data_IF_262018108027
#
_entry.id   IF_262018108027
#
_cell.length_a   1.000
_cell.length_b   1.000
_cell.length_c   1.000
_cell.angle_alpha   90.00
_cell.angle_beta   90.00
_cell.angle_gamma   90.00
#
_symmetry.space_group_name_H-M   'P 1'
#
loop_
_entity.id
_entity.type
_entity.pdbx_description
1 polymer ?
#
# COMPACT_ATOMS: atom_id res chain seq x y z
N UNK A 1 46.76 -19.78 53.25
CA UNK A 1 45.39 -20.78 53.20
C UNK A 1 44.91 -20.73 51.84
N UNK A 2 46.21 -21.05 50.86
CA UNK A 2 45.43 -21.03 49.41
C UNK A 2 44.75 -21.91 49.15
N UNK A 3 43.56 -21.81 48.62
CA UNK A 3 42.82 -22.69 47.82
C UNK A 3 43.69 -23.19 46.59
N UNK A 4 44.19 -24.14 46.16
CA UNK A 4 44.27 -25.00 44.88
C UNK A 4 43.19 -25.29 44.78
N UNK A 5 42.30 -24.82 44.08
CA UNK A 5 41.33 -25.27 42.95
C UNK A 5 42.11 -25.83 41.92
N UNK A 6 41.80 -27.04 41.59
CA UNK A 6 42.62 -28.42 40.65
C UNK A 6 41.17 -28.09 39.47
N UNK A 7 42.16 -27.73 38.33
CA UNK A 7 41.68 -27.15 37.43
C UNK A 7 40.42 -28.07 36.70
N UNK A 8 40.56 -29.50 36.98
CA UNK A 8 39.68 -30.52 36.61
C UNK A 8 38.31 -30.97 37.92
N UNK A 9 38.40 -30.02 38.52
CA UNK A 9 37.17 -29.69 38.81
C UNK A 9 35.39 -29.49 38.25
N UNK A 10 34.35 -30.29 38.12
CA UNK A 10 33.39 -29.60 36.83
C UNK A 10 32.59 -28.58 37.61
N UNK A 11 32.81 -28.20 39.23
CA UNK A 11 32.27 -27.40 39.42
C UNK A 11 32.92 -25.93 38.78
N UNK A 12 33.64 -26.00 38.48
CA UNK A 12 34.98 -25.09 38.55
C UNK A 12 34.56 -24.69 37.02
N UNK A 13 33.96 -25.19 36.25
CA UNK A 13 33.69 -25.09 34.75
C UNK A 13 32.20 -24.52 34.91
N UNK A 14 31.64 -24.76 35.34
CA UNK A 14 30.26 -24.00 35.70
C UNK A 14 30.72 -22.78 36.53
N UNK A 15 30.90 -22.75 37.54
CA UNK A 15 31.15 -21.49 38.29
C UNK A 15 32.24 -20.21 36.83
N UNK A 16 33.03 -20.35 36.42
CA UNK A 16 33.39 -19.85 35.11
C UNK A 16 32.46 -19.48 33.95
N UNK A 17 31.50 -20.63 33.72
CA UNK A 17 30.14 -20.17 32.70
C UNK A 17 29.74 -19.20 33.25
N UNK A 18 28.93 -19.85 34.45
CA UNK A 18 27.84 -18.43 35.17
C UNK A 18 28.86 -17.17 35.37
N UNK A 19 29.94 -16.87 34.97
CA UNK A 19 30.22 -15.74 35.51
C UNK A 19 30.63 -15.30 33.64
N UNK A 20 30.85 -15.97 32.79
CA UNK A 20 30.88 -15.39 31.42
C UNK A 20 29.80 -14.98 31.27
N UNK A 21 28.33 -15.70 31.33
CA UNK A 21 27.10 -15.39 31.24
C UNK A 21 26.84 -13.68 32.06
N UNK A 22 27.20 -13.91 33.03
CA UNK A 22 26.84 -12.40 34.07
C UNK A 22 27.73 -11.47 33.09
N UNK A 23 29.01 -11.73 32.95
CA UNK A 23 29.58 -10.36 31.97
C UNK A 23 29.20 -10.01 30.93
N UNK A 24 28.70 -10.86 29.88
CA UNK A 24 28.35 -11.12 28.73
C UNK A 24 26.73 -10.04 28.75
N UNK A 25 25.80 -10.18 30.19
CA UNK A 25 24.67 -9.76 30.62
C UNK A 25 24.91 -8.56 31.09
N UNK A 26 26.01 -8.07 31.43
CA UNK A 26 26.30 -6.55 32.18
C UNK A 26 27.31 -5.76 31.07
N UNK A 27 27.60 -6.25 30.24
CA UNK A 27 28.14 -5.61 28.92
C UNK A 27 26.74 -5.30 28.19
N UNK A 28 25.95 -6.36 27.90
CA UNK A 28 24.72 -6.29 27.12
C UNK A 28 23.91 -4.90 27.67
N UNK A 29 23.93 -4.61 29.00
CA UNK A 29 22.82 -4.09 29.64
C UNK A 29 23.67 -2.70 29.49
N UNK A 30 25.17 -2.55 30.08
CA UNK A 30 25.91 -1.22 30.08
C UNK A 30 25.61 -0.62 28.38
N UNK A 31 25.64 -1.26 26.86
CA UNK A 31 26.20 -1.28 25.88
C UNK A 31 24.39 -0.82 25.83
N UNK A 32 23.10 -1.23 25.80
CA UNK A 32 21.88 -0.74 25.57
C UNK A 32 21.40 0.49 26.15
N UNK A 33 21.89 0.87 27.58
CA UNK A 33 21.95 1.65 28.00
C UNK A 33 22.47 2.99 27.76
N UNK A 34 24.16 2.86 27.08
CA UNK A 34 24.59 4.07 26.44
C UNK A 34 23.76 4.04 24.83
N UNK A 35 23.35 2.85 24.79
CA UNK A 35 23.14 3.28 23.13
C UNK A 35 21.51 3.83 23.19
N UNK A 36 21.01 3.45 24.43
CA UNK A 36 19.20 4.01 24.43
C UNK A 36 19.65 5.65 24.68
N UNK A 37 20.77 6.28 25.39
CA UNK A 37 20.80 7.58 25.42
C UNK A 37 21.55 8.58 24.40
N UNK A 38 22.31 7.73 23.21
CA UNK A 38 22.55 8.07 22.03
C UNK A 38 21.50 8.56 21.24
N UNK A 39 20.42 6.86 21.30
CA UNK A 39 19.11 7.27 20.47
C UNK A 39 18.41 8.46 20.69
N UNK A 40 18.20 8.45 22.13
CA UNK A 40 17.33 9.70 22.82
C UNK A 40 17.20 11.28 22.40
N UNK A 41 18.70 11.50 21.89
CA UNK A 41 19.38 12.82 21.73
C UNK A 41 19.36 12.74 20.13
N UNK A 42 19.45 12.05 19.81
CA UNK A 42 19.07 12.05 18.09
C UNK A 42 18.05 12.11 17.66
N UNK A 43 17.44 11.37 18.65
CA UNK A 43 15.61 11.84 18.16
C UNK A 43 14.89 13.21 18.40
N UNK A 44 15.85 13.64 19.31
CA UNK A 44 15.79 15.01 19.62
C UNK A 44 16.28 16.25 18.46
N UNK A 45 17.17 15.83 18.10
CA UNK A 45 17.98 16.49 17.40
C UNK A 45 17.12 16.51 15.80
N UNK A 46 16.68 15.33 15.68
CA UNK A 46 15.28 14.78 14.57
C UNK A 46 14.58 16.17 14.31
N UNK A 47 13.62 15.96 15.69
CA UNK A 47 12.99 16.99 16.15
C UNK A 47 13.27 18.33 15.72
N UNK A 48 14.47 19.07 16.43
CA UNK A 48 14.76 20.46 15.72
C UNK A 48 14.62 20.83 14.43
N UNK A 49 14.92 20.14 13.57
CA UNK A 49 14.10 20.02 11.79
C UNK A 49 13.03 20.05 11.51
N UNK A 50 12.32 20.38 12.86
CA UNK A 50 10.79 20.49 12.10
C UNK A 50 10.21 21.44 12.08
N UNK A 51 10.88 22.38 13.08
CA UNK A 51 10.53 23.93 13.71
C UNK A 51 9.89 24.89 12.87
N UNK A 52 10.28 24.72 11.33
CA UNK A 52 10.11 25.80 10.01
C UNK A 52 8.42 25.69 10.06
N UNK A 53 7.58 24.74 10.39
CA UNK A 53 5.68 25.14 10.31
C UNK A 53 5.48 25.82 11.36
N UNK A 54 6.10 26.43 13.12
CA UNK A 54 5.92 27.39 13.67
C UNK A 54 4.97 26.62 14.58
N UNK A 55 5.20 27.15 15.76
CA UNK A 55 4.71 26.56 17.17
C UNK A 55 3.25 27.29 17.19
N UNK A 56 2.21 26.43 17.88
CA UNK A 56 1.01 26.93 18.37
C UNK A 56 1.12 27.50 19.42
N UNK A 57 0.78 29.09 19.30
CA UNK A 57 1.32 29.97 20.50
C UNK A 57 0.13 29.83 21.25
N UNK A 58 -0.98 29.28 21.17
CA UNK A 58 -2.10 29.18 22.10
C UNK A 58 -1.71 28.13 22.82
N UNK A 59 -1.88 27.12 22.17
CA UNK A 59 -1.32 25.62 22.61
C UNK A 59 -0.07 25.74 23.48
N UNK A 60 1.01 26.43 23.30
CA UNK A 60 2.27 26.45 24.37
C UNK A 60 1.68 27.41 25.67
N UNK A 61 0.76 28.58 25.74
CA UNK A 61 0.57 29.04 26.65
C UNK A 61 -0.66 27.93 27.38
N UNK A 62 -1.32 27.01 27.07
CA UNK A 62 -2.48 26.36 27.73
C UNK A 62 -1.11 25.12 27.95
N UNK A 63 -0.63 24.69 27.31
CA UNK A 63 0.82 23.56 27.88
C UNK A 63 1.16 23.85 29.36
N UNK A 64 1.57 25.60 29.41
CA UNK A 64 2.43 26.19 30.76
C UNK A 64 1.42 26.61 31.72
N UNK A 65 -0.42 26.04 31.53
CA UNK A 65 -0.72 26.87 32.70
C UNK A 65 -1.90 25.68 32.86
N UNK A 66 -2.31 25.06 32.31
CA UNK A 66 -3.36 23.49 32.36
C UNK A 66 -2.32 22.15 33.34
N UNK A 67 -3.03 21.70 33.82
CA UNK A 67 -2.92 20.17 34.91
C UNK A 67 -2.73 19.55 34.26
N UNK A 68 -3.29 18.93 32.92
CA UNK A 68 -3.14 17.94 32.45
C UNK A 68 -2.82 18.26 30.36
N UNK A 69 -1.96 18.87 30.10
CA UNK A 69 -2.43 19.70 28.76
C UNK A 69 -1.51 18.91 27.77
N UNK A 70 -1.31 17.63 28.00
CA UNK A 70 -1.00 17.24 26.69
C UNK A 70 -2.20 16.40 25.89
N UNK A 71 -3.00 15.62 26.94
CA UNK A 71 -4.09 14.81 26.50
C UNK A 71 -5.11 16.04 25.85
N UNK A 72 -5.42 16.83 26.79
CA UNK A 72 -6.29 17.88 25.52
C UNK A 72 -5.62 18.67 24.82
N UNK A 73 -4.60 18.59 24.36
CA UNK A 73 -3.92 19.25 23.01
C UNK A 73 -3.53 18.02 21.93
N UNK A 74 -2.99 16.50 22.31
CA UNK A 74 -3.07 15.43 21.45
C UNK A 74 -4.60 15.46 20.82
N UNK A 75 -5.86 15.86 21.63
CA UNK A 75 -7.15 15.17 21.31
C UNK A 75 -7.68 16.70 20.35
N UNK A 76 -7.12 18.05 20.73
CA UNK A 76 -7.38 19.03 19.83
C UNK A 76 -6.80 18.98 18.56
N UNK A 77 -5.66 18.57 17.90
CA UNK A 77 -4.71 18.10 17.38
C UNK A 77 -5.30 16.66 16.24
N UNK A 78 -6.12 15.66 17.29
CA UNK A 78 -6.76 14.94 16.21
C UNK A 78 -7.96 15.14 15.67
N UNK A 79 -8.58 16.01 16.21
CA UNK A 79 -9.93 16.86 15.60
C UNK A 79 -9.42 17.94 14.62
N UNK A 80 -8.91 18.18 14.66
CA UNK A 80 -8.10 19.18 13.11
C UNK A 80 -7.86 18.48 12.25
N UNK A 81 -6.93 17.13 12.39
CA UNK A 81 -6.74 16.22 11.51
C UNK A 81 -7.92 15.56 10.50
N UNK A 82 -8.82 14.81 11.80
CA UNK A 82 -9.93 14.39 11.32
C UNK A 82 -10.62 15.68 10.65
N UNK A 83 -11.04 16.82 10.71
CA UNK A 83 -11.55 17.52 9.53
C UNK A 83 -10.86 18.40 8.87
N UNK A 84 -9.44 17.99 8.22
CA UNK A 84 -8.66 17.90 7.50
C UNK A 84 -8.24 19.21 7.11
N UNK A 85 -8.22 19.90 8.68
CA UNK A 85 -7.11 21.23 8.39
C UNK A 85 -6.11 20.83 9.57
N UNK A 86 -4.70 19.85 7.90
CA UNK A 86 -3.80 19.45 8.63
C UNK A 86 -2.87 20.01 9.32
N UNK A 87 -2.69 21.43 8.39
CA UNK A 87 -1.78 22.65 9.00
C UNK A 87 -1.92 22.62 10.54
N UNK A 88 -2.88 23.09 10.99
CA UNK A 88 -3.11 23.32 12.77
C UNK A 88 -2.69 21.88 13.36
N UNK A 89 -2.87 20.67 12.92
CA UNK A 89 -3.15 19.60 13.45
C UNK A 89 -1.47 19.31 13.77
N UNK A 90 -0.73 19.71 12.26
CA UNK A 90 0.82 19.49 12.38
C UNK A 90 1.66 20.36 13.48
N UNK A 91 1.00 22.02 13.89
CA UNK A 91 1.64 22.68 14.49
C UNK A 91 1.48 22.30 15.89
N UNK A 92 0.68 21.93 15.90
CA UNK A 92 -0.20 20.85 17.62
C UNK A 92 0.80 20.04 17.85
N UNK A 93 0.79 19.05 17.26
CA UNK A 93 1.78 17.85 17.57
C UNK A 93 2.98 18.42 17.47
N UNK A 94 3.69 19.29 16.51
CA UNK A 94 5.24 19.91 16.85
C UNK A 94 5.47 20.26 18.02
N UNK A 95 4.13 21.27 18.54
CA UNK A 95 3.97 22.15 19.85
C UNK A 95 4.30 21.03 21.22
N UNK A 96 3.24 19.68 20.57
CA UNK A 96 3.26 19.10 21.77
C UNK A 96 4.36 17.93 21.88
N UNK A 97 5.49 17.68 20.81
CA UNK A 97 6.91 16.88 20.94
C UNK A 97 7.60 18.10 21.32
N UNK A 98 7.87 19.53 21.60
CA UNK A 98 8.74 19.97 21.93
C UNK A 98 8.18 19.84 23.31
N UNK A 99 7.25 20.38 23.88
CA UNK A 99 7.06 20.27 25.59
C UNK A 99 7.21 18.70 26.36
N UNK A 100 6.82 17.28 25.40
CA UNK A 100 7.08 16.52 25.55
C UNK A 100 8.84 15.96 26.55
N UNK A 101 9.06 15.70 27.31
CA UNK A 101 10.65 15.64 28.05
C UNK A 101 11.07 13.80 27.54
N UNK A 102 10.02 12.89 27.61
CA UNK A 102 10.19 11.65 27.58
C UNK A 102 10.50 11.31 26.42
N UNK A 103 11.27 10.62 25.96
CA UNK A 103 11.41 9.91 24.83
C UNK A 103 10.66 8.95 24.18
N UNK A 104 9.64 8.14 24.89
CA UNK A 104 8.84 7.20 24.75
C UNK A 104 7.56 7.47 24.65
N UNK A 105 6.88 8.80 25.23
CA UNK A 105 5.75 9.51 25.56
C UNK A 105 6.30 10.12 23.86
N UNK A 106 7.04 10.65 23.17
CA UNK A 106 7.15 11.26 21.81
C UNK A 106 6.65 10.25 20.95
N UNK A 107 6.76 9.06 20.89
CA UNK A 107 6.50 7.67 19.44
C UNK A 107 4.76 7.85 19.21
N UNK A 108 3.71 7.91 19.96
CA UNK A 108 2.44 7.84 19.82
C UNK A 108 2.22 9.44 19.04
N UNK A 109 3.25 10.09 19.79
CA UNK A 109 2.96 11.55 19.03
C UNK A 109 3.64 11.91 17.47
N UNK A 110 4.84 11.20 17.21
CA UNK A 110 5.36 11.42 15.99
C UNK A 110 4.61 10.51 15.46
N UNK A 111 4.00 9.48 15.48
CA UNK A 111 3.12 8.37 14.53
C UNK A 111 2.38 9.09 14.28
N UNK A 112 1.20 10.27 15.19
CA UNK A 112 -0.15 11.01 14.62
C UNK A 112 0.53 11.95 13.52
N UNK A 113 1.44 12.53 14.18
CA UNK A 113 2.24 13.79 12.77
C UNK A 113 2.89 12.80 11.66
N UNK A 114 3.63 11.68 11.92
CA UNK A 114 3.84 10.89 10.37
C UNK A 114 2.44 10.79 9.75
N UNK A 115 1.45 10.51 10.25
CA UNK A 115 -0.38 10.34 10.01
C UNK A 115 -0.53 11.36 9.25
N UNK A 116 0.00 12.41 10.20
CA UNK A 116 -0.81 14.06 9.25
C UNK A 116 -0.18 14.65 8.37
N UNK A 117 0.86 14.41 8.38
CA UNK A 117 2.06 14.78 7.03
C UNK A 117 1.53 13.85 5.78
N UNK A 118 0.82 12.34 6.00
CA UNK A 118 0.48 11.50 4.91
C UNK A 118 -0.63 11.70 4.43
N UNK A 119 -1.45 12.05 5.06
CA UNK A 119 -2.81 12.65 4.81
C UNK A 119 -2.89 14.30 4.09
N UNK A 120 -2.01 14.93 4.46
CA UNK A 120 -1.37 16.62 3.77
C UNK A 120 -0.68 16.40 2.47
N UNK A 121 -0.86 14.70 2.16
CA UNK A 121 0.64 14.79 0.86
C UNK A 121 2.02 14.89 1.11
N UNK A 122 2.43 15.30 2.04
CA UNK A 122 3.66 15.28 2.45
C UNK A 122 4.70 14.13 2.71
N UNK A 123 3.91 13.05 1.68
CA UNK A 123 4.63 11.48 1.47
C UNK A 123 6.29 11.29 2.45
N UNK A 124 7.49 12.37 1.90
CA UNK A 124 8.66 12.12 2.27
C UNK A 124 8.80 12.88 3.79
N UNK A 125 8.20 13.86 4.39
CA UNK A 125 8.58 13.72 5.51
C UNK A 125 7.72 13.35 6.08
N UNK A 126 6.35 12.55 5.87
CA UNK A 126 6.05 10.62 6.34
C UNK A 126 6.68 10.08 6.94
N UNK A 127 7.64 9.75 5.50
CA UNK A 127 8.62 8.52 5.34
C UNK A 127 9.32 8.74 6.35
N UNK A 128 10.32 10.17 6.31
CA UNK A 128 11.39 10.17 7.44
C UNK A 128 11.03 9.71 8.91
N UNK A 129 10.02 10.17 9.20
CA UNK A 129 9.41 10.53 10.63
C UNK A 129 9.22 9.07 11.12
N UNK A 130 8.69 8.00 9.99
CA UNK A 130 8.42 6.25 10.57
C UNK A 130 9.79 5.75 10.13
N UNK A 131 10.77 6.29 9.70
CA UNK A 131 12.03 5.83 9.63
C UNK A 131 12.73 6.33 11.11
N UNK A 132 12.17 7.12 11.29
CA UNK A 132 13.03 7.81 12.61
C UNK A 132 12.35 6.64 14.34
N UNK A 133 11.34 6.48 13.79
CA UNK A 133 10.41 5.82 14.38
C UNK A 133 11.43 4.22 14.43
N UNK A 134 11.05 3.99 13.98
CA UNK A 134 11.50 2.55 13.66
C UNK A 134 13.33 2.38 14.20
N UNK A 135 13.74 3.43 14.03
CA UNK A 135 15.49 3.32 13.98
C UNK A 135 15.61 2.79 15.25
N UNK A 136 14.49 3.55 16.46
CA UNK A 136 14.47 3.30 18.03
C UNK A 136 13.48 2.03 18.06
N UNK A 137 12.61 1.86 17.22
CA UNK A 137 11.61 0.97 17.98
C UNK A 137 11.16 -0.10 16.37
N UNK A 138 12.51 -0.98 15.92
CA UNK A 138 12.74 -1.57 15.13
C UNK A 138 11.10 -2.68 14.59
N UNK A 139 10.16 -3.22 16.39
CA UNK A 139 9.61 -4.35 15.65
C UNK A 139 8.17 -3.94 16.28
N UNK A 140 8.12 -2.52 15.63
CA UNK A 140 6.86 -1.46 15.84
C UNK A 140 6.04 -2.30 14.14
N UNK A 141 5.80 -3.25 13.82
CA UNK A 141 4.99 -4.17 12.72
C UNK A 141 4.14 -2.90 12.06
N UNK A 142 3.12 -1.94 12.98
CA UNK A 142 2.31 -1.39 12.05
C UNK A 142 2.55 0.38 11.80
N UNK A 143 3.49 0.20 12.10
CA UNK A 143 5.17 1.60 11.45
C UNK A 143 5.51 1.00 10.17
N UNK A 144 5.92 0.00 10.36
CA UNK A 144 6.38 -0.92 8.83
C UNK A 144 5.33 -0.90 8.26
N UNK A 145 4.56 -1.33 8.44
CA UNK A 145 3.32 -1.20 7.39
C UNK A 145 2.69 0.16 6.68
N UNK A 146 2.93 0.98 7.71
CA UNK A 146 2.75 2.73 7.18
C UNK A 146 3.87 3.17 6.19
N UNK A 147 5.19 2.52 6.87
CA UNK A 147 6.36 2.81 6.04
C UNK A 147 6.02 2.11 4.52
N UNK A 148 5.67 0.95 4.36
CA UNK A 148 5.88 0.30 3.36
C UNK A 148 5.01 0.54 2.29
N UNK A 149 3.34 1.19 2.87
CA UNK A 149 2.55 1.64 2.13
C UNK A 149 3.14 3.38 0.96
N UNK A 150 3.92 4.33 2.49
CA UNK A 150 4.49 5.47 2.07
C UNK A 150 5.36 5.34 0.53
N UNK A 151 6.28 4.10 0.72
CA UNK A 151 7.59 3.81 -0.54
C UNK A 151 6.79 3.49 -1.19
N UNK A 152 5.65 2.77 -1.34
CA UNK A 152 4.86 2.28 -2.41
C UNK A 152 4.07 3.42 -3.09
N UNK A 153 3.78 4.45 -2.66
CA UNK A 153 2.75 5.45 -3.24
C UNK A 153 4.32 6.47 -3.87
N UNK A 154 5.50 6.70 -2.94
CA UNK A 154 6.81 7.19 -3.92
C UNK A 154 7.32 6.35 -4.59
N UNK A 155 7.14 5.30 -5.17
CA UNK A 155 6.90 4.40 -6.20
C UNK A 155 8.45 3.98 -5.89
N UNK A 156 9.12 3.88 -4.79
CA UNK A 156 10.71 3.15 -3.70
C UNK A 156 10.27 1.58 -3.68
N UNK A 157 9.89 1.22 -4.68
CA UNK A 157 9.50 -0.34 -4.15
C UNK A 157 10.11 -1.32 -4.20
N UNK A 158 11.86 -1.02 -4.38
CA UNK A 158 13.03 -1.64 -3.56
C UNK A 158 13.08 -1.63 -2.24
N UNK A 159 13.07 -0.53 -1.80
CA UNK A 159 12.78 -0.26 -0.31
C UNK A 159 11.54 -0.51 0.53
N UNK A 160 10.57 -0.41 -0.25
CA UNK A 160 9.11 -1.17 0.44
C UNK A 160 9.69 -2.63 0.34
N UNK A 161 10.03 -3.18 -0.61
CA UNK A 161 10.36 -4.89 -0.36
C UNK A 161 11.44 -5.19 1.16
N UNK A 162 12.63 -4.36 0.78
CA UNK A 162 13.15 -4.64 1.56
C UNK A 162 12.37 -4.48 3.40
N UNK A 163 11.87 -3.43 3.46
CA UNK A 163 10.83 -3.26 4.52
C UNK A 163 9.87 -4.08 4.87
N UNK A 164 9.23 -5.19 3.74
CA UNK A 164 8.06 -6.05 3.66
C UNK A 164 8.66 -7.39 4.05
N UNK A 165 10.20 -7.35 4.04
CA UNK A 165 10.98 -8.87 4.16
C UNK A 165 11.33 -8.66 6.15
N UNK A 166 11.41 -7.27 6.20
CA UNK A 166 11.40 -7.28 7.73
C UNK A 166 10.08 -7.49 8.14
N UNK A 167 9.08 -7.04 7.96
CA UNK A 167 7.75 -7.35 8.34
C UNK A 167 7.80 -8.83 8.23
N UNK A 168 7.93 -9.67 7.51
CA UNK A 168 7.45 -10.99 7.49
C UNK A 168 7.92 -11.57 8.93
N UNK A 169 9.21 -11.29 9.21
CA UNK A 169 10.17 -11.68 10.40
C UNK A 169 9.26 -11.31 11.31
N UNK A 170 8.37 -10.13 11.79
CA UNK A 170 7.84 -10.01 12.76
C UNK A 170 6.82 -10.41 12.95
N UNK A 171 5.79 -10.73 11.85
CA UNK A 171 4.14 -10.94 11.73
C UNK A 171 3.69 -12.15 10.69
N UNK A 172 4.46 -12.22 9.92
CA UNK A 172 4.53 -12.95 9.11
C UNK A 172 3.16 -12.63 7.77
N UNK A 173 2.99 -13.67 6.81
CA UNK A 173 1.34 -13.31 5.81
C UNK A 173 1.91 -11.95 5.22
N UNK A 174 3.30 -11.42 4.36
CA UNK A 174 3.66 -10.61 3.62
C UNK A 174 3.92 -11.29 2.45
N UNK A 175 3.53 -12.79 1.56
CA UNK A 175 3.42 -12.90 0.27
C UNK A 175 3.19 -12.51 -0.67
N UNK A 176 1.22 -12.24 -0.55
CA UNK A 176 0.77 -11.18 -2.31
C UNK A 176 1.77 -9.74 -1.46
N UNK A 177 1.85 -8.96 -0.57
CA UNK A 177 2.65 -7.86 -0.58
C UNK A 177 4.51 -7.78 -1.29
N UNK A 178 5.19 -9.13 -1.02
CA UNK A 178 5.86 -9.24 -1.51
C UNK A 178 6.12 -9.37 -3.20
N UNK A 179 5.13 -10.47 -3.44
CA UNK A 179 4.93 -10.39 -4.91
C UNK A 179 4.37 -9.02 -6.20
N UNK A 180 3.39 -8.30 -5.20
CA UNK A 180 3.17 -7.29 -5.79
C UNK A 180 4.16 -6.50 -5.94
N UNK A 181 5.27 -6.22 -4.95
CA UNK A 181 6.33 -5.20 -5.02
C UNK A 181 7.44 -5.53 -6.05
N UNK A 182 7.56 -6.92 -6.00
CA UNK A 182 8.41 -7.65 -7.17
C UNK A 182 8.21 -7.78 -8.48
N UNK A 183 6.24 -7.60 -8.75
CA UNK A 183 6.06 -7.37 -10.35
C UNK A 183 6.07 -5.73 -10.30
N UNK A 184 5.60 -4.76 -9.41
CA UNK A 184 5.97 -3.56 -9.50
C UNK A 184 7.76 -3.04 -10.06
N UNK A 185 8.64 -3.38 -9.29
CA UNK A 185 9.59 -3.21 -9.84
C UNK A 185 10.14 -4.21 -11.06
N UNK A 186 9.79 -5.35 -11.37
CA UNK A 186 10.14 -5.86 -12.78
C UNK A 186 8.86 -4.89 -13.73
N UNK A 187 8.00 -4.47 -13.83
CA UNK A 187 7.15 -3.74 -14.71
C UNK A 187 7.83 -2.04 -14.67
N UNK A 188 8.52 -1.63 -13.80
CA UNK A 188 9.43 -0.66 -14.09
C UNK A 188 10.63 -0.79 -14.86
N UNK A 189 11.12 -1.78 -14.59
CA UNK A 189 12.68 -2.08 -15.68
C UNK A 189 12.09 -3.07 -16.49
N UNK A 190 11.10 -2.93 -17.16
CA UNK A 190 10.81 -3.50 -18.10
C UNK A 190 10.81 -2.76 -19.33
N UNK A 191 10.86 -1.59 -19.05
CA UNK A 191 11.19 -0.55 -20.08
C UNK A 191 12.67 -0.49 -20.50
N UNK A 192 13.08 -1.09 -20.10
CA UNK A 192 14.72 -1.09 -20.42
C UNK A 192 15.31 -2.58 -20.68
N UNK A 193 14.73 -3.91 -20.68
CA UNK A 193 15.08 -4.84 -20.61
C UNK A 193 13.90 -5.96 -20.87
N UNK A 194 14.44 -7.05 -22.20
CA UNK A 194 13.51 -8.12 -22.16
C UNK A 194 13.08 -8.89 -21.56
N UNK A 195 13.39 -9.23 -20.34
CA UNK A 195 13.67 -10.70 -19.36
C UNK A 195 12.36 -10.63 -18.47
N UNK A 196 11.80 -9.62 -18.27
CA UNK A 196 10.19 -9.26 -17.11
C UNK A 196 9.37 -10.48 -17.33
N UNK A 197 8.80 -10.87 -18.27
CA UNK A 197 8.05 -11.82 -18.43
C UNK A 197 7.71 -12.62 -18.21
N UNK A 198 9.04 -13.73 -18.74
CA UNK A 198 8.65 -15.17 -17.67
C UNK A 198 8.49 -14.97 -16.10
N UNK A 199 9.69 -13.81 -15.80
CA UNK A 199 9.32 -13.51 -14.17
C UNK A 199 7.79 -13.12 -13.79
N UNK A 200 6.84 -12.28 -13.97
CA UNK A 200 5.99 -12.28 -14.05
C UNK A 200 4.76 -13.18 -14.48
N UNK A 201 5.03 -13.82 -14.99
CA UNK A 201 4.15 -15.12 -15.56
C UNK A 201 4.29 -16.19 -14.24
N UNK A 202 5.65 -16.44 -13.73
CA UNK A 202 5.86 -16.89 -12.38
C UNK A 202 5.31 -16.38 -11.43
N UNK A 203 5.17 -15.45 -11.17
CA UNK A 203 4.70 -14.36 -10.44
C UNK A 203 3.30 -14.77 -10.23
N UNK A 204 2.27 -14.67 -11.40
CA UNK A 204 0.58 -14.55 -11.59
C UNK A 204 0.57 -16.40 -10.94
N UNK A 205 1.64 -17.14 -11.48
CA UNK A 205 1.46 -18.76 -11.08
C UNK A 205 1.51 -18.96 -9.33
N UNK A 206 1.70 -18.09 -8.59
CA UNK A 206 2.03 -17.96 -7.62
C UNK A 206 0.84 -17.51 -6.42
N UNK A 207 0.95 -16.10 -7.32
CA UNK A 207 -0.55 -15.31 -6.82
C UNK A 207 -1.61 -14.78 -8.12
N UNK A 208 -2.65 -14.92 -8.20
CA UNK A 208 -3.52 -15.08 -9.15
C UNK A 208 -3.69 -13.69 -8.40
N UNK A 209 -4.05 -13.08 -7.93
CA UNK A 209 -4.52 -11.83 -7.57
C UNK A 209 -3.86 -10.67 -8.12
N UNK A 210 -2.66 -11.14 -8.46
CA UNK A 210 -1.85 -10.15 -9.34
C UNK A 210 -1.97 -10.17 -10.84
N UNK A 211 -3.24 -10.79 -11.14
CA UNK A 211 -3.80 -11.15 -12.43
C UNK A 211 -4.25 -9.90 -13.36
N UNK A 212 -4.92 -9.10 -12.66
CA UNK A 212 -5.12 -7.75 -13.33
C UNK A 212 -4.36 -6.42 -13.06
N UNK A 213 -3.24 -6.72 -12.56
CA UNK A 213 -1.73 -5.54 -12.32
C UNK A 213 -1.42 -6.06 -13.69
N UNK A 214 -0.62 -7.57 -13.71
CA UNK A 214 0.14 -7.86 -14.52
C UNK A 214 -0.29 -8.07 -15.93
N UNK A 215 -1.76 -8.10 -16.30
CA UNK A 215 -2.39 -8.09 -17.91
C UNK A 215 -2.23 -6.40 -17.92
N UNK A 216 -2.73 -5.67 -16.86
CA UNK A 216 -2.83 -4.18 -17.57
C UNK A 216 -1.26 -3.76 -18.24
N UNK A 217 -0.34 -4.18 -17.25
CA UNK A 217 1.11 -4.14 -18.44
C UNK A 217 1.52 -5.02 -19.44
N UNK A 218 0.48 -6.22 -19.70
CA UNK A 218 1.34 -7.26 -20.80
C UNK A 218 0.41 -6.56 -21.61
N UNK A 219 -1.08 -5.79 -21.48
CA UNK A 219 -1.80 -5.46 -22.77
C UNK A 219 -1.08 -4.80 -23.66
N UNK A 220 -0.41 -3.44 -22.90
CA UNK A 220 0.44 -2.63 -23.58
C UNK A 220 1.95 -3.40 -24.40
N UNK A 221 2.36 -3.89 -23.52
CA UNK A 221 4.03 -4.45 -23.74
C UNK A 221 4.31 -5.63 -24.72
N UNK A 222 3.12 -6.86 -24.33
CA UNK A 222 3.10 -8.62 -24.38
C UNK A 222 2.03 -8.74 -25.04
N UNK A 223 1.66 -8.00 -25.85
CA UNK A 223 -0.21 -8.35 -26.36
C UNK A 223 -0.50 -9.94 -26.57
N UNK A 224 0.75 -10.53 -27.24
CA UNK A 224 0.19 -11.76 -27.71
C UNK A 224 0.35 -12.57 -26.52
N UNK A 225 0.81 -12.48 -25.49
CA UNK A 225 0.86 -13.30 -24.01
C UNK A 225 0.07 -12.72 -23.34
N UNK A 226 -0.72 -11.39 -23.09
CA UNK A 226 -2.39 -10.59 -22.87
C UNK A 226 -3.39 -11.72 -23.22
N UNK A 227 -3.37 -11.86 -24.64
CA UNK A 227 -4.55 -12.41 -24.84
C UNK A 227 -4.25 -14.08 -24.97
N UNK A 228 -3.13 -14.55 -24.85
CA UNK A 228 -3.33 -16.10 -24.67
C UNK A 228 -3.21 -16.20 -22.91
N UNK A 229 -3.03 -15.45 -21.67
CA UNK A 229 -3.67 -15.22 -20.84
C UNK A 229 -5.06 -15.14 -20.63
N UNK A 230 -5.73 -14.40 -21.60
CA UNK A 230 -6.99 -14.38 -21.46
C UNK A 230 -8.06 -15.15 -21.91
N UNK A 231 -7.56 -16.08 -23.05
CA UNK A 231 -8.42 -17.19 -23.93
C UNK A 231 -8.48 -18.22 -22.99
N UNK A 232 -7.44 -18.06 -21.95
CA UNK A 232 -7.58 -19.51 -20.68
C UNK A 232 -7.90 -19.17 -19.64
N UNK A 233 -8.67 -18.14 -18.99
CA UNK A 233 -9.26 -17.73 -17.76
C UNK A 233 -10.57 -18.15 -17.88
N UNK A 234 -11.25 -18.20 -16.59
CA UNK A 234 -12.40 -18.49 -16.17
C UNK A 234 -13.38 -17.00 -16.63
N UNK A 235 -14.54 -17.50 -16.11
CA UNK A 235 -15.30 -16.71 -17.23
C UNK A 235 -15.58 -15.53 -16.20
N UNK A 236 -15.48 -15.73 -14.74
CA UNK A 236 -15.34 -14.70 -13.44
C UNK A 236 -14.22 -13.50 -13.56
N UNK A 237 -13.32 -14.19 -14.08
CA UNK A 237 -11.87 -13.36 -13.98
C UNK A 237 -11.81 -12.80 -15.04
N UNK A 238 -12.25 -12.68 -16.27
CA UNK A 238 -12.93 -11.90 -17.86
C UNK A 238 -13.67 -10.42 -16.64
N UNK A 239 -14.53 -11.32 -16.08
CA UNK A 239 -15.19 -10.25 -16.16
C UNK A 239 -14.75 -8.95 -15.17
N UNK A 240 -13.93 -9.89 -14.20
CA UNK A 240 -13.08 -8.86 -13.38
C UNK A 240 -12.43 -8.01 -14.25
N UNK A 241 -11.81 -8.12 -15.14
CA UNK A 241 -11.16 -7.26 -16.48
C UNK A 241 -11.90 -6.79 -17.81
N UNK A 242 -13.44 -7.01 -17.48
CA UNK A 242 -13.79 -6.79 -18.27
C UNK A 242 -14.04 -4.66 -19.07
N UNK A 243 -13.32 -3.97 -18.06
CA UNK A 243 -13.33 -2.35 -18.12
C UNK A 243 -11.98 -2.88 -18.61
N UNK A 244 -10.75 -3.45 -19.01
CA UNK A 244 -9.59 -3.40 -19.41
C UNK A 244 -10.20 -3.91 -20.54
N UNK A 245 -10.76 -5.05 -21.23
CA UNK A 245 -11.00 -5.40 -22.50
C UNK A 245 -11.90 -4.56 -23.08
N UNK A 246 -12.99 -4.12 -22.58
CA UNK A 246 -13.99 -2.77 -23.16
C UNK A 246 -13.66 -1.41 -23.93
N UNK A 247 -12.22 -1.12 -23.01
CA UNK A 247 -11.49 -0.37 -23.63
C UNK A 247 -10.15 -0.91 -24.88
N UNK A 248 -10.23 -1.54 -25.74
CA UNK A 248 -9.41 -2.13 -25.99
C UNK A 248 -9.92 -1.55 -27.56
N UNK A 249 -8.73 -1.29 -28.81
CA UNK A 249 -9.37 -0.71 -29.88
C UNK A 249 -9.37 -1.89 -30.91
N UNK A 250 -10.46 -1.91 -31.92
CA UNK A 250 -11.00 -2.73 -32.83
C UNK A 250 -9.53 -3.14 -33.55
N UNK A 251 -8.99 -2.22 -33.83
CA UNK A 251 -7.35 -2.55 -34.33
C UNK A 251 -6.24 -3.44 -33.77
N UNK A 252 -6.68 -3.93 -32.57
CA UNK A 252 -5.09 -4.58 -31.00
C UNK A 252 -6.21 -5.52 -31.14
N UNK A 253 -7.41 -6.07 -31.65
CA UNK A 253 -7.84 -7.35 -31.44
C UNK A 253 -7.38 -8.83 -32.66
N UNK A 254 -7.16 -9.59 -31.43
CA UNK A 254 -6.80 -10.64 -32.36
C UNK A 254 -8.21 -11.68 -32.95
N UNK A 255 -8.05 -12.97 -33.58
CA UNK A 255 -9.06 -13.53 -33.69
C UNK A 255 -9.20 -14.37 -32.60
N UNK A 256 -10.47 -14.02 -32.42
CA UNK A 256 -11.10 -14.73 -30.69
C UNK A 256 -11.66 -15.94 -31.71
N UNK A 257 -11.48 -17.24 -30.77
CA UNK A 257 -12.30 -18.11 -31.46
C UNK A 257 -13.92 -18.42 -30.87
N UNK A 258 -14.36 -18.49 -31.50
CA UNK A 258 -15.89 -18.37 -31.73
C UNK A 258 -16.83 -19.26 -30.27
N UNK A 259 -16.46 -20.24 -29.74
CA UNK A 259 -15.79 -20.90 -28.65
C UNK A 259 -16.00 -20.31 -27.33
N UNK A 260 -15.71 -19.00 -27.23
CA UNK A 260 -15.60 -17.75 -26.20
C UNK A 260 -16.61 -16.95 -26.65
N UNK A 261 -18.03 -17.31 -25.76
CA UNK A 261 -18.82 -16.70 -25.70
C UNK A 261 -19.02 -15.51 -25.56
N UNK A 262 -18.19 -15.13 -24.04
CA UNK A 262 -18.16 -13.74 -23.23
C UNK A 262 -17.36 -13.03 -23.80
N UNK A 263 -16.04 -13.51 -24.81
CA UNK A 263 -15.22 -12.34 -25.31
C UNK A 263 -16.34 -11.92 -26.58
N UNK A 264 -16.91 -13.35 -27.09
CA UNK A 264 -17.75 -12.98 -28.31
C UNK A 264 -18.98 -11.81 -28.49
N UNK A 265 -19.57 -12.18 -27.30
CA UNK A 265 -20.80 -11.41 -26.37
C UNK A 265 -20.04 -9.88 -26.01
N UNK A 266 -19.26 -9.98 -25.70
CA UNK A 266 -18.35 -7.98 -25.18
C UNK A 266 -18.26 -7.64 -26.64
N UNK A 267 -17.49 -8.16 -27.49
CA UNK A 267 -17.46 -7.11 -28.86
C UNK A 267 -18.54 -7.56 -29.78
N UNK A 268 -19.82 -7.80 -29.52
CA UNK A 268 -20.84 -7.97 -30.11
C UNK A 268 -21.08 -6.66 -29.60
N UNK A 269 -21.45 -6.83 -28.52
CA UNK A 269 -22.14 -5.63 -27.78
C UNK A 269 -21.64 -4.26 -28.01
N UNK A 270 -20.03 -4.49 -27.84
CA UNK A 270 -19.05 -3.11 -28.26
C UNK A 270 -19.47 -2.59 -29.73
N UNK A 271 -19.71 -3.62 -30.46
CA UNK A 271 -20.41 -3.53 -31.91
C UNK A 271 -18.86 -3.35 -33.12
N UNK A 272 -17.71 -4.05 -32.70
CA UNK A 272 -16.89 -4.54 -33.26
C UNK A 272 -17.11 -6.04 -33.98
N UNK A 273 -18.09 -6.77 -33.66
CA UNK A 273 -18.50 -8.10 -34.45
C UNK A 273 -19.73 -8.05 -34.90
N UNK A 274 -20.57 -8.75 -35.63
CA UNK A 274 -21.30 -8.80 -36.38
C UNK A 274 -22.48 -9.39 -35.02
N UNK A 275 -23.94 -8.98 -34.83
CA UNK A 275 -24.58 -9.85 -34.22
C UNK A 275 -24.78 -11.48 -34.22
N UNK A 276 -25.25 -12.31 -32.92
CA UNK A 276 -25.69 -13.22 -33.21
C UNK A 276 -26.58 -13.69 -32.63
N UNK A 277 -27.63 -14.38 -32.69
CA UNK A 277 -29.15 -14.78 -32.41
C UNK A 277 -29.43 -15.10 -31.05
N UNK A 278 -27.80 -15.61 -30.50
CA UNK A 278 -27.57 -16.50 -28.88
C UNK A 278 -27.73 -15.70 -28.11
N UNK A 279 -28.17 -16.01 -27.15
CA UNK A 279 -27.68 -15.49 -25.58
C UNK A 279 -26.43 -15.17 -25.42
N UNK A 280 -26.60 -13.52 -24.57
CA UNK A 280 -24.97 -12.80 -24.82
C UNK A 280 -25.11 -13.31 -22.96
N UNK A 281 -23.63 -13.59 -23.00
CA UNK A 281 -23.17 -13.82 -21.46
C UNK A 281 -23.77 -13.29 -19.92
N UNK A 282 -23.96 -11.80 -19.89
CA UNK A 282 -24.64 -11.50 -18.96
C UNK A 282 -25.70 -10.37 -19.44
N UNK A 283 -26.27 -9.93 -18.95
CA UNK A 283 -28.06 -9.17 -19.14
C UNK A 283 -27.25 -7.86 -19.68
N UNK A 284 -26.48 -6.94 -19.28
CA UNK A 284 -25.72 -5.81 -19.62
C UNK A 284 -25.64 -5.75 -20.83
N UNK A 285 -24.83 -6.95 -21.47
CA UNK A 285 -24.29 -7.44 -22.95
C UNK A 285 -25.25 -7.96 -23.83
N UNK A 286 -26.73 -8.15 -23.38
CA UNK A 286 -27.58 -8.45 -23.80
C UNK A 286 -28.57 -7.40 -24.33
N UNK A 287 -28.63 -6.43 -23.64
CA UNK A 287 -29.31 -5.03 -23.72
C UNK A 287 -28.88 -4.49 -24.65
N UNK A 288 -27.15 -3.89 -24.43
CA UNK A 288 -26.15 -3.41 -25.50
C UNK A 288 -26.69 -4.03 -26.71
N UNK A 289 -26.65 -5.55 -26.84
CA UNK A 289 -26.30 -6.09 -28.18
C UNK A 289 -27.68 -5.80 -29.08
N UNK A 290 -29.30 -5.38 -28.27
CA UNK A 290 -31.01 -5.40 -28.72
C UNK A 290 -30.97 -3.73 -28.72
N UNK A 291 -30.26 -3.42 -28.23
CA UNK A 291 -30.85 -1.06 -28.09
C UNK A 291 -29.79 -1.32 -29.65
N UNK A 292 -28.56 -2.01 -29.99
CA UNK A 292 -28.12 -2.00 -31.37
C UNK A 292 -28.78 -2.40 -32.54
N UNK A 293 -29.56 -3.26 -32.43
CA UNK A 293 -30.38 -3.65 -33.39
C UNK A 293 -31.84 -2.92 -34.06
N UNK A 294 -32.04 -1.87 -32.85
CA UNK A 294 -33.18 -0.69 -32.43
C UNK A 294 -32.88 0.09 -33.24
N UNK A 295 -31.65 1.18 -33.04
CA UNK A 295 -30.83 2.64 -33.74
C UNK A 295 -31.54 3.18 -32.71
N UNK A 296 -32.36 3.69 -31.91
CA UNK A 296 -33.34 4.67 -31.37
C UNK A 296 -32.11 4.84 -30.11
N UNK A 297 -31.35 4.31 -29.47
CA UNK A 297 -30.76 4.59 -27.88
C UNK A 297 -29.69 3.85 -28.41
N UNK A 298 -28.11 4.53 -28.27
CA UNK A 298 -27.01 4.28 -27.98
C UNK A 298 -26.61 3.80 -26.51
N UNK A 299 -26.44 2.59 -26.09
CA UNK A 299 -25.77 2.36 -25.14
C UNK A 299 -24.55 2.25 -25.10
N UNK A 300 -23.83 2.33 -23.74
CA UNK A 300 -22.20 1.85 -23.33
C UNK A 300 -22.28 1.28 -22.00
N UNK A 301 -21.42 0.91 -21.34
CA UNK A 301 -20.99 0.55 -20.12
C UNK A 301 -20.09 1.35 -19.80
N UNK A 302 -20.64 1.41 -18.24
CA UNK A 302 -19.85 2.22 -17.32
C UNK A 302 -19.23 1.35 -16.32
N UNK A 303 -18.62 1.57 -15.65
CA UNK A 303 -17.50 0.34 -14.58
C UNK A 303 -17.39 1.56 -13.02
N UNK A 304 -17.71 0.54 -11.70
CA UNK A 304 -16.88 1.00 -10.71
C UNK A 304 -16.59 -0.02 -10.40
N UNK A 305 -15.53 -0.25 -8.96
CA UNK A 305 -14.66 -0.72 -8.22
C UNK A 305 -14.87 -1.18 -6.97
N UNK A 306 -15.30 -1.88 -6.47
CA UNK A 306 -16.13 -2.27 -5.14
C UNK A 306 -14.81 -3.40 -4.28
N UNK A 307 -14.17 -2.80 -3.04
CA UNK A 307 -13.21 -3.84 -2.09
C UNK A 307 -14.12 -5.20 -1.57
N UNK A 308 -13.56 -6.06 -1.54
CA UNK A 308 -13.90 -7.41 -1.08
C UNK A 308 -14.04 -7.25 0.03
N UNK A 309 -13.26 -6.30 0.90
CA UNK A 309 -13.04 -6.55 2.46
C UNK A 309 -13.87 -5.13 3.04
N UNK A 310 -14.07 -4.45 2.94
CA UNK A 310 -14.37 -3.14 3.51
C UNK A 310 -16.03 -2.94 2.55
N UNK A 311 -16.45 -3.40 1.57
CA UNK A 311 -17.27 -2.88 0.54
C UNK A 311 -17.37 -1.38 0.16
N UNK A 312 -16.39 -0.70 0.33
CA UNK A 312 -16.41 0.65 -0.03
C UNK A 312 -16.21 0.61 -1.73
N UNK A 313 -16.96 1.52 -2.37
CA UNK A 313 -16.95 2.02 -4.19
C UNK A 313 -15.92 3.06 -4.14
N UNK A 314 -15.47 2.74 -5.67
CA UNK A 314 -14.66 3.85 -6.00
C UNK A 314 -14.98 3.94 -7.79
N UNK A 315 -15.44 5.46 -8.55
CA UNK A 315 -15.37 5.40 -9.70
C UNK A 315 -14.04 5.21 -10.22
N UNK A 316 -12.83 4.91 -10.07
CA UNK A 316 -11.65 4.38 -10.37
C UNK A 316 -10.98 3.53 -9.42
N UNK A 317 -9.79 2.74 -11.06
CA UNK A 317 -9.11 1.17 -10.17
C UNK A 317 -8.77 1.88 -9.05
N UNK A 318 -7.74 1.23 -7.82
CA UNK A 318 -6.65 1.12 -6.87
C UNK A 318 -6.33 0.02 -6.74
N UNK A 319 -5.11 -0.35 -6.83
CA UNK A 319 -4.51 -1.28 -6.45
C UNK A 319 -4.76 -1.61 -5.00
N UNK A 320 -4.43 -0.32 -4.41
CA UNK A 320 -4.94 -0.65 -3.14
C UNK A 320 -5.97 0.23 -2.83
N UNK A 321 -7.38 -0.24 -1.87
CA UNK A 321 -8.46 0.13 -1.56
C UNK A 321 -8.07 1.18 -0.87
N UNK A 322 -9.33 2.53 -1.36
CA UNK A 322 -8.80 3.63 -0.99
C UNK A 322 -9.49 4.52 0.35
N UNK A 323 -10.73 3.16 1.09
CA UNK A 323 -11.43 3.36 2.36
C UNK A 323 -10.70 2.58 3.35
N UNK A 324 -9.89 1.06 2.65
CA UNK A 324 -9.58 0.47 3.88
C UNK A 324 -7.78 0.14 4.05
N UNK A 325 -7.43 0.53 3.05
CA UNK A 325 -6.05 0.11 2.63
C UNK A 325 -5.55 -1.44 2.04
N UNK A 326 -6.61 -2.02 1.83
CA UNK A 326 -6.27 -3.54 1.89
C UNK A 326 -5.73 -3.66 0.10
N UNK A 327 -4.76 -4.62 -0.24
CA UNK A 327 -4.13 -4.58 -1.33
C UNK A 327 -4.63 -5.42 -2.17
N UNK A 328 -5.24 -5.69 -3.70
CA UNK A 328 -5.48 -6.19 -4.83
C UNK A 328 -7.08 -6.53 -4.07
N UNK A 329 -7.55 -5.71 -3.66
CA UNK A 329 -8.91 -6.25 -3.08
C UNK A 329 -10.39 -5.16 -4.04
N UNK A 330 -9.93 -5.05 -5.14
CA UNK A 330 -11.10 -3.75 -5.47
C UNK A 330 -11.51 -4.92 -7.10
N UNK A 331 -13.12 -5.28 -7.30
CA UNK A 331 -13.22 -5.63 -8.04
C UNK A 331 -14.55 -5.09 -8.93
N UNK A 332 -14.09 -5.41 -10.14
CA UNK A 332 -15.26 -4.69 -11.48
C UNK A 332 -16.56 -4.82 -11.46
N UNK A 333 -17.51 -3.85 -11.04
CA UNK A 333 -18.62 -4.04 -11.61
C UNK A 333 -19.36 -2.99 -12.84
N UNK A 334 -19.73 -3.62 -13.65
CA UNK A 334 -20.42 -2.72 -14.65
C UNK A 334 -21.81 -2.79 -14.70
N UNK A 335 -22.15 -1.36 -15.19
CA UNK A 335 -23.86 -1.16 -15.55
C UNK A 335 -23.98 -0.41 -16.61
N UNK A 336 -25.06 -0.84 -17.07
CA UNK A 336 -25.51 0.15 -18.55
C UNK A 336 -26.04 1.64 -17.98
N UNK A 337 -25.00 2.63 -19.17
CA UNK A 337 -25.10 4.02 -19.41
C UNK A 337 -25.47 4.09 -20.95
N UNK A 338 -26.27 5.70 -20.84
CA UNK A 338 -26.47 5.90 -22.12
C UNK A 338 -25.15 6.39 -22.86
N UNK A 339 -25.10 6.15 -24.19
CA UNK A 339 -23.46 6.62 -24.66
C UNK A 339 -23.72 8.15 -25.23
N UNK A 340 -23.39 8.80 -24.05
CA UNK A 340 -23.58 10.46 -24.46
C UNK A 340 -22.13 10.96 -25.55
N UNK A 341 -22.62 11.63 -26.20
CA UNK A 341 -21.49 11.76 -27.57
C UNK A 341 -20.70 13.13 -26.39
N UNK A 342 -19.66 12.72 -25.93
CA UNK A 342 -18.64 13.62 -24.95
C UNK A 342 -17.95 14.70 -25.83
N UNK A 343 -18.67 15.91 -25.97
CA UNK A 343 -18.34 17.38 -26.74
C UNK A 343 -17.96 17.59 -25.58
N UNK A 344 -16.65 17.63 -24.64
CA UNK A 344 -15.89 18.84 -24.30
C UNK A 344 -16.45 18.51 -22.92
N UNK A 345 -15.84 17.53 -22.23
CA UNK A 345 -15.57 17.78 -20.21
C UNK A 345 -14.05 17.76 -20.28
N UNK A 346 -13.45 19.16 -20.35
CA UNK A 346 -12.17 18.85 -19.62
C UNK A 346 -12.39 18.94 -18.19
N UNK A 347 -11.70 17.48 -17.69
CA UNK A 347 -11.56 17.35 -16.24
C UNK A 347 -10.20 18.11 -15.98
N UNK A 348 -10.41 19.36 -15.67
CA UNK A 348 -9.30 20.25 -14.80
C UNK A 348 -9.66 19.75 -13.52
#
# INVERSE_FOLDING_TARGET
MFWEIDYRDPLFGIIVFIFLVGIASLIGYYWNYFASKKRKSALIKFMQNYDYVGFDEEAKEFLALSSNPTSSILFMANMYQKSGNYEKAIRLYTTLLEYTKNPLDKVPILEYLGEAYYKAGFLKRSKEIFLEILRYYPRMGNILEKLIKIQEELGEYQEALNSTDCLEELKGDTKLQSAYLKSKILILQAKNLNSPLKKLLMLLKQEPQLLRLILSFLKDFYPREFWEIVFNLKEEDILDILDILWNIPLQDLPKIPQTHNLLNSIYEAKGYFALTPNKKATFELEVLCLLKEKQNFQGDLAFHYFCQECKGSSPLFFERCPHCGKLLSMHVRNFLKEKKHEMGYSFL
#
